data_IF_324019661524
#
_entry.id   IF_324019661524
#
_cell.length_a   1.000
_cell.length_b   1.000
_cell.length_c   1.000
_cell.angle_alpha   90.00
_cell.angle_beta   90.00
_cell.angle_gamma   90.00
#
_symmetry.space_group_name_H-M   'P 1'
#
loop_
_entity.id
_entity.type
_entity.pdbx_description
1 polymer ?
#
# COMPACT_ATOMS: atom_id res chain seq x y z
N UNK A 1 54.56 36.03 22.65
CA UNK A 1 54.06 35.25 21.56
C UNK A 1 52.21 34.64 22.10
N UNK A 2 51.32 35.30 21.87
CA UNK A 2 49.94 34.76 21.91
C UNK A 2 49.69 33.29 21.01
N UNK A 3 48.69 32.69 21.15
CA UNK A 3 48.79 31.21 20.25
C UNK A 3 47.10 31.19 20.54
N UNK A 4 46.29 31.46 19.62
CA UNK A 4 44.79 31.53 20.07
C UNK A 4 44.10 30.27 19.32
N UNK A 5 44.23 29.15 19.97
CA UNK A 5 43.58 28.10 19.36
C UNK A 5 42.13 28.14 18.69
N UNK A 6 41.50 28.82 17.70
CA UNK A 6 40.34 28.50 17.10
C UNK A 6 39.82 27.11 17.36
N UNK A 7 38.89 26.82 18.20
CA UNK A 7 37.62 25.23 18.22
C UNK A 7 36.86 25.86 17.02
N UNK A 8 36.62 25.17 15.93
CA UNK A 8 35.69 24.96 14.75
C UNK A 8 34.79 23.56 16.14
N UNK A 9 33.66 23.88 16.41
CA UNK A 9 32.90 22.87 16.70
C UNK A 9 32.10 22.30 15.30
N UNK A 10 32.22 21.44 14.57
CA UNK A 10 31.72 20.77 14.08
C UNK A 10 30.05 20.67 14.24
N UNK A 11 29.49 20.80 13.55
CA UNK A 11 27.77 20.44 13.68
C UNK A 11 27.76 19.06 12.97
N UNK A 12 27.51 18.46 13.41
CA UNK A 12 27.18 17.19 12.44
C UNK A 12 25.77 16.86 12.28
N UNK A 13 25.21 17.02 10.53
CA UNK A 13 24.52 17.14 10.13
C UNK A 13 24.10 15.50 10.25
N UNK A 14 23.34 15.17 11.14
CA UNK A 14 22.48 13.46 10.65
C UNK A 14 21.79 14.32 9.57
N UNK A 15 22.20 13.00 8.84
CA UNK A 15 21.12 12.51 7.68
C UNK A 15 20.12 12.06 7.61
N UNK A 16 18.54 12.18 8.56
CA UNK A 16 17.89 11.56 8.92
C UNK A 16 17.31 11.05 7.28
N UNK A 17 17.30 9.80 7.19
CA UNK A 17 17.31 8.78 6.36
C UNK A 17 15.83 8.46 6.29
N UNK A 18 15.23 9.15 5.18
CA UNK A 18 13.80 9.38 4.78
C UNK A 18 13.75 7.81 4.34
N UNK A 19 12.97 6.66 5.05
CA UNK A 19 12.18 5.29 5.05
C UNK A 19 11.57 5.50 3.23
N UNK A 20 11.11 6.57 2.91
CA UNK A 20 10.19 6.83 1.40
C UNK A 20 8.98 7.18 1.67
N UNK A 21 7.98 7.06 1.02
CA UNK A 21 6.38 7.51 0.69
C UNK A 21 5.54 6.04 0.23
N UNK A 22 4.15 6.50 1.08
CA UNK A 22 3.00 5.77 0.61
C UNK A 22 2.41 7.17 -0.13
N UNK A 23 2.25 6.15 -1.95
CA UNK A 23 1.87 6.83 -3.19
C UNK A 23 0.77 6.34 -2.95
N UNK A 24 -0.16 7.26 -3.44
CA UNK A 24 -1.80 6.71 -3.98
C UNK A 24 -1.58 7.36 -5.78
N UNK A 25 -1.56 6.46 -6.54
CA UNK A 25 -2.03 6.84 -8.26
C UNK A 25 -2.92 6.86 -8.25
N UNK A 26 -4.03 8.01 -8.26
CA UNK A 26 -5.24 7.50 -8.98
C UNK A 26 -5.36 7.60 -10.29
N UNK A 27 -5.39 7.40 -11.04
CA UNK A 27 -5.49 6.77 -12.67
C UNK A 27 -6.80 6.78 -13.26
N UNK A 28 -7.86 6.74 -12.32
CA UNK A 28 -9.46 6.75 -12.14
C UNK A 28 -9.85 7.94 -13.27
N UNK A 29 -10.82 8.17 -14.09
CA UNK A 29 -11.40 9.45 -14.42
C UNK A 29 -12.19 9.99 -13.40
N UNK A 30 -12.67 9.75 -11.68
CA UNK A 30 -13.47 10.02 -10.51
C UNK A 30 -11.91 10.86 -9.79
N UNK A 31 -12.29 11.52 -8.75
CA UNK A 31 -11.56 11.51 -7.50
C UNK A 31 -12.08 10.31 -6.74
N UNK A 32 -10.61 9.99 -5.80
CA UNK A 32 -10.66 9.43 -4.67
C UNK A 32 -10.55 10.13 -3.46
N UNK A 33 -10.87 9.34 -2.40
CA UNK A 33 -11.00 9.95 -0.54
C UNK A 33 -10.04 8.64 -0.38
N UNK A 34 -8.53 9.51 0.53
CA UNK A 34 -7.77 8.65 1.28
C UNK A 34 -8.20 9.02 2.91
N UNK A 35 -7.99 8.00 3.96
CA UNK A 35 -7.67 8.28 4.86
C UNK A 35 -6.67 7.48 5.31
N UNK A 36 -5.17 7.78 5.92
CA UNK A 36 -4.57 7.28 6.40
C UNK A 36 -4.43 6.49 7.99
N UNK A 37 -4.87 5.21 8.22
CA UNK A 37 -5.40 4.85 9.50
C UNK A 37 -4.28 4.35 10.25
N UNK A 38 -3.46 5.04 10.99
CA UNK A 38 -2.56 4.20 11.89
C UNK A 38 -3.66 2.30 12.45
N UNK A 39 -3.12 1.74 13.21
CA UNK A 39 -3.39 0.53 13.69
C UNK A 39 -2.87 0.83 15.29
N UNK A 40 -3.37 0.86 16.10
CA UNK A 40 -3.60 0.43 17.18
C UNK A 40 -3.44 -0.30 17.96
N UNK A 41 -2.93 -0.68 19.33
CA UNK A 41 -2.64 -1.57 20.14
C UNK A 41 -3.37 -2.01 20.99
N UNK A 42 -4.27 -0.70 21.79
CA UNK A 42 -5.13 -0.37 22.45
C UNK A 42 -6.59 -1.12 21.73
N UNK A 43 -7.83 -1.42 23.15
CA UNK A 43 -8.88 -1.64 22.14
C UNK A 43 -10.17 -0.42 22.67
N UNK A 44 -9.16 0.86 22.37
CA UNK A 44 -9.99 2.37 22.58
C UNK A 44 -10.30 2.59 21.41
N UNK A 45 -11.14 3.82 21.30
CA UNK A 45 -11.84 4.81 20.07
C UNK A 45 -10.73 5.56 19.81
N UNK A 46 -10.39 5.37 18.54
CA UNK A 46 -9.63 6.53 17.84
C UNK A 46 -10.62 6.96 16.51
N UNK A 47 -10.65 8.67 16.50
CA UNK A 47 -11.48 9.24 16.02
C UNK A 47 -10.52 9.03 14.57
N UNK A 48 -11.22 8.59 13.48
CA UNK A 48 -11.11 8.69 12.12
C UNK A 48 -10.01 10.02 11.88
N UNK A 49 -8.97 10.01 11.39
CA UNK A 49 -8.24 11.33 10.88
C UNK A 49 -9.04 11.85 9.59
N UNK A 50 -9.03 13.02 9.25
CA UNK A 50 -9.63 13.45 7.95
C UNK A 50 -9.43 13.11 6.61
N UNK A 51 -10.20 12.28 5.82
CA UNK A 51 -9.56 12.19 4.67
C UNK A 51 -8.89 13.73 3.48
N UNK A 52 -8.14 12.77 2.67
CA UNK A 52 -7.53 13.44 1.57
C UNK A 52 -8.13 13.37 0.24
N UNK A 53 -8.52 14.39 -0.16
CA UNK A 53 -9.18 14.32 -1.62
C UNK A 53 -7.84 14.37 -2.52
N UNK A 54 -8.07 12.90 -3.49
CA UNK A 54 -7.17 13.00 -4.74
C UNK A 54 -7.53 12.67 -5.91
N UNK A 55 -7.65 14.40 -6.38
CA UNK A 55 -8.08 14.29 -7.87
C UNK A 55 -7.97 13.40 -8.99
N UNK A 56 -9.20 12.85 -9.91
CA UNK A 56 -9.12 11.69 -10.77
C UNK A 56 -7.88 12.74 -11.85
N UNK A 57 -6.84 11.17 -12.11
CA UNK A 57 -5.43 11.37 -12.89
C UNK A 57 -4.76 12.48 -12.35
N UNK A 58 -4.25 12.17 -11.14
CA UNK A 58 -3.35 12.63 -10.00
C UNK A 58 -2.66 12.01 -8.75
N UNK A 59 -1.70 11.77 -8.42
CA UNK A 59 -1.35 11.40 -6.97
C UNK A 59 -1.41 11.88 -5.91
N UNK A 60 -1.26 10.86 -4.64
CA UNK A 60 -0.69 11.90 -3.73
C UNK A 60 0.13 10.72 -3.16
N UNK A 61 1.21 11.81 -1.80
CA UNK A 61 2.12 10.85 -1.55
C UNK A 61 2.06 11.27 -0.20
N UNK A 62 2.17 10.40 0.71
CA UNK A 62 2.73 11.25 2.21
C UNK A 62 3.63 9.88 2.29
N UNK A 63 4.77 10.57 3.78
CA UNK A 63 5.49 10.06 4.43
C UNK A 63 5.40 9.00 4.95
N UNK A 64 6.10 7.77 4.69
CA UNK A 64 5.49 6.48 5.96
C UNK A 64 5.23 6.65 7.03
N UNK A 65 4.51 6.60 7.67
CA UNK A 65 4.33 6.46 9.75
C UNK A 65 4.59 5.21 9.92
N UNK A 66 5.13 5.61 11.16
CA UNK A 66 5.15 4.16 11.89
C UNK A 66 4.45 4.23 13.27
N UNK A 67 3.43 4.07 13.30
CA UNK A 67 2.80 3.97 14.67
C UNK A 67 3.87 3.68 15.82
N UNK A 68 2.97 4.19 16.93
CA UNK A 68 4.27 3.67 18.13
C UNK A 68 3.09 3.06 19.02
N UNK A 69 3.08 1.51 18.83
CA UNK A 69 2.61 0.62 19.40
C UNK A 69 3.67 -0.52 19.71
N UNK A 70 3.22 -1.45 20.91
CA UNK A 70 4.13 -2.54 21.37
C UNK A 70 3.81 -3.94 20.60
N UNK A 71 3.32 -3.83 19.31
CA UNK A 71 3.21 -5.13 18.96
C UNK A 71 3.03 -5.27 17.48
N UNK A 72 4.15 -4.14 16.79
CA UNK A 72 4.42 -4.17 15.28
C UNK A 72 3.12 -3.79 14.68
N UNK A 73 2.59 -2.50 14.90
CA UNK A 73 1.64 -1.55 13.79
C UNK A 73 1.76 -0.93 12.85
N UNK A 74 0.83 -1.45 11.73
CA UNK A 74 0.86 -0.99 10.56
C UNK A 74 0.16 0.27 10.31
N UNK A 75 -0.08 0.94 8.91
CA UNK A 75 -0.68 2.18 8.36
C UNK A 75 -1.56 1.06 7.51
N UNK A 76 -3.26 1.43 7.48
CA UNK A 76 -4.38 1.19 6.61
C UNK A 76 -4.74 2.24 5.54
N UNK A 77 -4.49 2.37 4.72
CA UNK A 77 -4.76 3.21 3.33
C UNK A 77 -6.09 2.65 2.75
N UNK A 78 -6.93 3.89 3.24
CA UNK A 78 -8.51 3.39 2.82
C UNK A 78 -8.76 4.23 1.78
N UNK A 79 -8.84 3.85 0.37
CA UNK A 79 -10.04 4.63 -0.83
C UNK A 79 -11.64 4.40 -0.77
N UNK A 80 -12.36 5.05 -1.10
CA UNK A 80 -13.08 5.21 -1.48
C UNK A 80 -13.54 6.28 -2.17
N UNK A 81 -14.46 6.03 -3.16
CA UNK A 81 -15.06 7.61 -4.21
C UNK A 81 -16.20 8.72 -3.74
N UNK A 82 -16.38 7.86 -2.28
CA UNK A 82 -17.10 9.37 -1.15
C UNK A 82 -16.42 10.28 -0.51
N UNK A 83 -16.84 11.35 0.15
CA UNK A 83 -15.78 11.77 0.36
C UNK A 83 -16.18 11.61 2.53
N UNK A 84 -17.02 10.41 3.09
CA UNK A 84 -17.61 9.82 3.85
C UNK A 84 -17.00 8.77 4.04
N UNK A 85 -16.01 8.30 4.99
CA UNK A 85 -15.75 6.71 5.60
C UNK A 85 -16.98 5.93 5.51
N UNK A 86 -17.33 5.05 4.41
CA UNK A 86 -18.04 3.98 4.34
C UNK A 86 -17.85 3.05 3.78
N UNK A 87 -18.25 1.56 3.91
CA UNK A 87 -18.30 0.84 2.56
C UNK A 87 -19.04 1.37 1.29
N UNK A 88 -18.74 0.81 -0.07
CA UNK A 88 -17.56 0.58 0.15
C UNK A 88 -15.95 0.82 0.01
N UNK A 89 -15.20 0.54 0.93
CA UNK A 89 -13.67 0.93 1.26
C UNK A 89 -12.56 -0.10 0.20
N UNK A 90 -12.05 0.19 0.02
CA UNK A 90 -10.55 -0.90 -0.53
C UNK A 90 -9.48 -0.41 0.27
N UNK A 91 -9.00 -1.44 1.16
CA UNK A 91 -7.64 -0.92 1.87
C UNK A 91 -6.46 -1.36 1.67
N UNK A 92 -5.39 -0.45 1.49
CA UNK A 92 -3.79 -1.20 1.58
C UNK A 92 -2.90 -0.87 2.77
N UNK A 93 -2.40 -2.03 3.12
CA UNK A 93 -1.69 -1.71 4.38
C UNK A 93 -0.63 -1.85 4.67
N UNK A 94 0.27 -1.08 5.59
CA UNK A 94 2.00 -1.46 5.08
C UNK A 94 2.37 -1.40 6.44
N UNK A 95 3.34 -2.21 6.91
CA UNK A 95 3.67 -1.99 8.34
C UNK A 95 5.82 -1.62 8.20
N UNK A 96 6.44 -1.03 9.06
CA UNK A 96 7.66 -0.81 8.94
C UNK A 96 8.32 -1.25 10.23
N UNK A 97 9.16 -2.57 10.43
CA UNK A 97 9.53 -2.94 11.61
C UNK A 97 11.18 -3.55 11.72
N UNK A 98 11.58 -2.86 12.09
CA UNK A 98 13.14 -3.33 12.03
C UNK A 98 13.66 -2.97 10.47
N UNK A 99 13.10 -1.57 10.03
CA UNK A 99 13.72 -1.54 8.65
C UNK A 99 12.70 -2.33 7.51
N UNK A 100 12.13 -3.68 7.89
CA UNK A 100 11.57 -4.42 7.11
C UNK A 100 10.31 -3.78 6.74
N UNK A 101 9.88 -3.46 5.05
CA UNK A 101 8.36 -3.03 4.92
C UNK A 101 7.80 -4.85 4.73
N UNK A 102 6.49 -4.38 4.99
CA UNK A 102 5.78 -5.17 4.94
C UNK A 102 4.42 -4.90 4.29
N UNK A 103 3.28 -5.48 3.20
CA UNK A 103 2.30 -4.44 2.90
C UNK A 103 1.17 -6.11 2.08
N UNK A 104 0.40 -5.55 2.08
CA UNK A 104 -0.75 -5.83 1.62
C UNK A 104 -2.10 -5.29 0.86
N UNK A 105 -2.57 -5.86 0.18
CA UNK A 105 -4.40 -5.26 -0.63
C UNK A 105 -5.19 -6.18 0.52
N UNK A 106 -6.51 -5.41 0.87
CA UNK A 106 -7.11 -5.76 1.64
C UNK A 106 -8.86 -5.30 0.88
N UNK A 107 -9.87 -6.54 0.61
CA UNK A 107 -10.92 -6.13 0.13
C UNK A 107 -12.04 -6.44 0.93
N UNK A 108 -11.78 -6.51 2.78
CA UNK A 108 -12.81 -6.63 3.62
C UNK A 108 -13.86 -6.28 3.60
N UNK A 109 -14.75 -4.49 3.14
CA UNK A 109 -15.34 -3.62 3.00
C UNK A 109 -16.05 -3.71 1.80
N UNK A 110 -15.43 -4.19 0.61
CA UNK A 110 -16.27 -3.70 -0.72
C UNK A 110 -16.61 -5.48 -0.90
N UNK A 111 -16.40 -6.66 -0.88
CA UNK A 111 -17.10 -7.55 -1.22
C UNK A 111 -18.86 -7.62 -0.50
N UNK A 112 -19.46 -7.96 -1.72
CA UNK A 112 -21.08 -8.14 -1.36
C UNK A 112 -21.12 -9.65 -0.48
N UNK A 113 -22.38 -9.96 0.24
CA UNK A 113 -22.36 -11.53 0.64
C UNK A 113 -22.88 -12.26 -0.16
N UNK A 114 -22.64 -11.66 -1.30
CA UNK A 114 -23.66 -12.60 -3.06
C UNK A 114 -21.99 -12.67 -3.74
N UNK A 115 -20.73 -12.37 -3.30
CA UNK A 115 -19.43 -12.41 -4.29
C UNK A 115 -19.44 -11.70 -4.67
N UNK A 116 -20.31 -10.84 -5.14
CA UNK A 116 -20.32 -9.99 -6.09
C UNK A 116 -19.08 -8.81 -5.96
N UNK A 117 -18.37 -8.67 -6.93
CA UNK A 117 -17.12 -7.50 -6.59
C UNK A 117 -17.26 -6.00 -7.34
N UNK A 118 -18.53 -5.68 -7.90
CA UNK A 118 -18.76 -4.91 -9.12
C UNK A 118 -18.62 -3.73 -8.02
N UNK A 119 -19.06 -2.95 -7.11
CA UNK A 119 -18.27 -2.03 -6.14
C UNK A 119 -17.19 -1.59 -5.32
N UNK A 120 -16.30 -2.65 -5.84
CA UNK A 120 -14.68 -2.58 -5.38
C UNK A 120 -13.74 -1.43 -6.30
N UNK A 121 -13.64 -0.53 -5.39
CA UNK A 121 -13.19 0.39 -6.14
C UNK A 121 -11.71 0.13 -7.34
N UNK A 122 -12.10 0.85 -8.01
CA UNK A 122 -10.51 0.58 -8.96
C UNK A 122 -10.30 -1.18 -9.68
N UNK A 123 -11.46 -2.33 -9.33
CA UNK A 123 -10.89 -3.73 -9.69
C UNK A 123 -11.28 -3.27 -10.86
N UNK A 124 -12.74 -2.70 -11.69
CA UNK A 124 -12.76 -2.93 -12.88
C UNK A 124 -12.12 -2.61 -13.69
N UNK A 125 -10.72 -1.65 -13.39
CA UNK A 125 -9.64 -1.62 -14.88
C UNK A 125 -8.23 -1.74 -13.74
N UNK A 126 -8.13 -2.92 -12.66
CA UNK A 126 -7.36 -3.25 -12.51
C UNK A 126 -6.48 -2.87 -11.09
N UNK A 127 -5.87 -3.37 -9.88
CA UNK A 127 -4.94 -2.50 -9.15
C UNK A 127 -3.61 -2.95 -9.77
N UNK A 128 -2.64 -2.36 -9.15
CA UNK A 128 -1.25 -2.57 -8.17
C UNK A 128 -0.71 -2.29 -7.24
N UNK A 129 0.33 -2.90 -6.67
CA UNK A 129 0.68 -2.38 -5.42
C UNK A 129 2.19 -2.91 -5.46
N UNK A 130 3.39 -1.98 -5.65
CA UNK A 130 4.76 -2.40 -5.38
C UNK A 130 5.62 -1.24 -4.63
N UNK A 131 6.47 -1.66 -4.14
CA UNK A 131 7.51 -0.54 -4.08
C UNK A 131 8.84 -0.36 -4.98
N UNK A 132 9.28 0.52 -5.01
CA UNK A 132 10.24 1.47 -5.65
C UNK A 132 11.70 0.81 -5.10
N UNK A 133 11.68 0.01 -3.72
CA UNK A 133 12.76 -0.03 -3.30
C UNK A 133 13.63 -0.84 -3.87
N UNK A 134 14.41 -1.16 -4.21
CA UNK A 134 16.02 -2.40 -4.93
C UNK A 134 16.21 -3.25 -3.88
N UNK A 135 15.71 -3.49 -2.82
CA UNK A 135 15.49 -4.45 -1.81
C UNK A 135 14.81 -5.76 -2.44
N UNK A 136 15.28 -6.87 -2.31
CA UNK A 136 15.45 -8.06 -2.36
C UNK A 136 14.11 -8.24 -1.35
N UNK A 137 12.49 -9.49 -2.05
CA UNK A 137 11.66 -9.51 -1.89
C UNK A 137 9.88 -8.58 -2.02
N UNK A 138 10.03 -7.49 -2.66
CA UNK A 138 9.15 -6.44 -2.77
C UNK A 138 8.47 -7.05 -3.65
N UNK A 139 8.35 -7.76 -4.07
CA UNK A 139 7.39 -8.70 -4.95
C UNK A 139 5.80 -7.81 -5.34
N UNK A 140 5.48 -7.16 -6.40
CA UNK A 140 4.31 -6.41 -6.88
C UNK A 140 3.17 -7.43 -6.89
N UNK A 141 1.96 -6.73 -6.01
CA UNK A 141 1.00 -7.41 -6.56
C UNK A 141 0.23 -6.46 -7.85
N UNK A 142 -0.07 -7.20 -8.62
CA UNK A 142 -0.70 -6.99 -9.99
C UNK A 142 -2.16 -7.82 -10.01
N UNK A 143 -3.10 -6.86 -10.00
CA UNK A 143 -3.92 -7.77 -10.71
C UNK A 143 -4.98 -7.03 -11.51
N UNK A 144 -5.44 -7.94 -12.75
CA UNK A 144 -5.78 -6.94 -14.00
C UNK A 144 -7.36 -7.21 -13.77
N UNK A 145 -7.99 -6.03 -14.67
CA UNK A 145 -8.80 -5.37 -14.65
C UNK A 145 -10.29 -6.36 -14.71
N UNK A 146 -10.93 -6.54 -13.94
CA UNK A 146 -12.40 -7.63 -14.29
C UNK A 146 -13.83 -6.28 -14.00
N UNK A 147 -13.67 -5.88 -15.51
CA UNK A 147 -15.22 -5.06 -15.57
C UNK A 147 -16.68 -6.03 -15.36
N UNK A 148 -16.65 -7.36 -15.40
CA UNK A 148 -18.20 -8.40 -14.95
C UNK A 148 -17.62 -8.94 -13.21
N UNK A 149 -16.38 -8.30 -12.53
CA UNK A 149 -16.35 -9.08 -11.54
C UNK A 149 -16.40 -10.36 -10.99
N UNK A 150 -16.08 -10.85 -12.13
CA UNK A 150 -16.15 -12.74 -11.79
C UNK A 150 -14.70 -13.01 -11.10
N UNK A 151 -13.27 -12.26 -11.84
CA UNK A 151 -12.22 -12.72 -11.48
C UNK A 151 -11.77 -12.16 -10.13
N UNK A 152 -11.16 -13.36 -9.40
CA UNK A 152 -10.61 -12.55 -8.32
C UNK A 152 -8.75 -12.56 -8.12
N UNK A 153 -8.58 -11.80 -7.54
CA UNK A 153 -6.96 -11.29 -7.14
C UNK A 153 -6.54 -12.00 -6.20
N UNK A 154 -6.89 -13.26 -6.47
CA UNK A 154 -6.94 -14.17 -4.97
C UNK A 154 -5.13 -14.53 -4.74
N UNK A 155 -4.19 -14.05 -5.37
CA UNK A 155 -2.45 -14.54 -4.88
C UNK A 155 -2.11 -12.81 -4.33
N UNK A 156 -2.98 -12.00 -4.59
CA UNK A 156 -2.83 -10.87 -4.16
C UNK A 156 -3.30 -9.65 -3.25
N UNK A 157 -4.93 -10.15 -2.75
CA UNK A 157 -5.60 -9.55 -1.79
C UNK A 157 -6.30 -10.50 -1.24
N UNK A 158 -6.65 -10.24 0.04
CA UNK A 158 -7.28 -10.43 1.26
C UNK A 158 -9.00 -10.03 0.92
N UNK A 159 -9.60 -11.02 1.09
CA UNK A 159 -11.38 -10.78 1.03
C UNK A 159 -12.21 -11.63 1.83
N UNK A 160 -13.05 -11.24 2.74
CA UNK A 160 -14.16 -11.37 3.63
C UNK A 160 -15.28 -10.90 3.43
N UNK A 161 -16.40 -11.87 2.89
CA UNK A 161 -15.93 -13.46 3.23
C UNK A 161 -15.33 -13.84 2.06
N UNK A 162 -14.12 -14.72 2.54
CA UNK A 162 -13.75 -15.36 1.95
C UNK A 162 -13.95 -15.93 0.34
N UNK A 163 -14.03 -15.85 -0.55
CA UNK A 163 -14.73 -16.69 -1.60
C UNK A 163 -14.60 -18.11 -2.00
N UNK A 164 -15.87 -18.69 -1.59
CA UNK A 164 -16.08 -19.72 -1.72
C UNK A 164 -16.07 -20.53 -0.24
N UNK A 165 -16.91 -19.69 0.69
CA UNK A 165 -17.28 -20.30 1.58
C UNK A 165 -16.35 -20.81 2.78
N UNK A 166 -15.70 -21.01 3.03
CA UNK A 166 -14.49 -21.47 3.89
C UNK A 166 -14.26 -19.99 4.86
N UNK A 167 -15.11 -19.87 5.56
CA UNK A 167 -14.58 -18.95 6.88
C UNK A 167 -13.40 -19.36 7.37
N UNK A 168 -12.25 -18.38 6.57
CA UNK A 168 -11.13 -18.78 7.57
C UNK A 168 -11.18 -18.13 8.66
N UNK A 169 -10.88 -18.59 10.01
CA UNK A 169 -10.94 -18.23 11.15
C UNK A 169 -9.88 -17.10 11.14
N UNK A 170 -10.01 -16.14 11.85
CA UNK A 170 -9.32 -14.93 11.63
C UNK A 170 -7.86 -16.25 12.64
N UNK A 171 -6.62 -16.04 12.38
CA UNK A 171 -5.90 -16.53 12.67
C UNK A 171 -5.26 -18.16 12.57
N UNK A 172 -6.45 -19.16 11.52
CA UNK A 172 -5.72 -20.42 11.44
C UNK A 172 -6.06 -20.22 9.98
N UNK A 173 -4.53 -20.78 8.90
CA UNK A 173 -3.99 -21.75 8.47
C UNK A 173 -4.11 -22.16 6.77
N UNK A 174 -4.90 -21.38 6.19
CA UNK A 174 -4.65 -21.37 4.79
C UNK A 174 -3.85 -20.63 3.70
N UNK A 175 -3.13 -19.82 4.11
CA UNK A 175 -1.57 -19.64 3.57
C UNK A 175 -2.47 -18.33 2.45
N UNK A 176 -3.45 -17.74 2.50
CA UNK A 176 -4.16 -16.71 1.70
C UNK A 176 -4.31 -15.72 2.45
N UNK A 177 -3.26 -15.04 3.17
CA UNK A 177 -2.61 -13.67 3.26
C UNK A 177 -1.76 -13.87 2.46
N UNK A 178 -1.88 -12.75 1.71
CA UNK A 178 -1.18 -12.33 0.48
C UNK A 178 -0.38 -10.96 0.65
N UNK A 179 0.53 -11.18 2.03
CA UNK A 179 1.29 -10.24 2.63
C UNK A 179 2.85 -10.35 1.84
N UNK A 180 3.28 -9.01 1.81
CA UNK A 180 4.52 -9.43 0.80
C UNK A 180 5.75 -8.92 1.74
N UNK A 181 6.70 -9.38 1.91
CA UNK A 181 7.86 -9.14 2.95
C UNK A 181 9.16 -8.62 2.16
N UNK A 182 9.68 -7.42 2.17
CA UNK A 182 10.93 -6.69 1.54
C UNK A 182 12.40 -7.50 2.42
N UNK A 183 12.75 -8.15 2.47
CA UNK A 183 13.85 -8.99 3.33
C UNK A 183 14.81 -8.60 3.02
N UNK A 184 15.20 -7.21 2.25
CA UNK A 184 16.43 -6.76 2.16
C UNK A 184 16.43 -5.50 3.45
N UNK A 185 15.55 -5.37 4.08
CA UNK A 185 14.96 -3.72 4.71
C UNK A 185 14.95 -2.72 3.75
N UNK A 186 14.22 -2.00 3.90
CA UNK A 186 13.67 -1.44 3.73
C UNK A 186 14.95 0.25 3.85
N UNK A 187 15.46 0.56 3.39
CA UNK A 187 16.89 1.25 3.40
C UNK A 187 16.27 2.55 2.65
N UNK A 188 15.50 2.73 1.37
CA UNK A 188 14.66 3.62 1.08
C UNK A 188 13.96 2.81 -0.09
N UNK A 189 13.17 3.57 -0.79
CA UNK A 189 11.80 3.78 -1.69
C UNK A 189 10.52 3.69 -1.26
N UNK A 190 9.58 4.18 -2.13
CA UNK A 190 7.79 4.55 -2.02
C UNK A 190 7.56 3.00 -2.18
N UNK A 191 6.34 3.10 -1.15
CA UNK A 191 5.00 1.90 -1.47
C UNK A 191 4.11 3.04 -2.63
N UNK A 192 3.78 1.88 -3.90
CA UNK A 192 2.86 2.62 -4.76
C UNK A 192 1.59 1.88 -5.00
N UNK A 193 0.37 2.24 -4.84
CA UNK A 193 -0.74 1.55 -4.77
C UNK A 193 -1.21 2.59 -5.75
N UNK A 194 -1.84 2.00 -7.35
CA UNK A 194 -2.02 2.50 -8.17
C UNK A 194 -3.80 1.75 -8.76
N UNK A 195 -4.04 2.75 -8.76
CA UNK A 195 -5.51 2.66 -8.99
C UNK A 195 -6.08 2.41 -10.18
N UNK A 196 -6.88 1.80 -11.05
CA UNK A 196 -7.42 1.62 -12.33
C UNK A 196 -5.91 1.61 -13.17
N UNK A 197 -5.10 0.50 -13.04
CA UNK A 197 -4.41 0.39 -13.64
C UNK A 197 -4.07 0.19 -15.27
N UNK A 198 -5.22 -0.32 -15.68
CA UNK A 198 -5.92 -0.26 -17.30
C UNK A 198 -5.39 1.12 -17.64
N UNK A 199 -5.45 2.38 -16.70
CA UNK A 199 -5.57 3.52 -17.54
C UNK A 199 -4.40 3.70 -17.99
N UNK A 200 -3.61 4.75 -18.72
CA UNK A 200 -2.20 5.36 -19.09
C UNK A 200 -2.17 5.46 -17.72
N UNK A 201 -0.84 5.34 -17.71
CA UNK A 201 0.04 6.23 -16.89
C UNK A 201 0.17 7.61 -16.62
N UNK A 202 0.45 8.01 -15.12
CA UNK A 202 0.36 9.69 -14.92
C UNK A 202 1.36 10.00 -15.29
N UNK A 203 1.68 11.35 -15.75
CA UNK A 203 2.94 12.04 -15.73
C UNK A 203 3.83 11.91 -14.38
N UNK A 204 4.78 11.75 -14.56
CA UNK A 204 5.70 11.84 -13.11
C UNK A 204 5.75 10.47 -12.17
N UNK A 205 4.42 9.64 -12.71
CA UNK A 205 4.31 8.46 -12.21
C UNK A 205 5.92 7.76 -11.31
N UNK A 206 5.83 6.80 -10.15
CA UNK A 206 6.86 5.90 -10.49
C UNK A 206 7.22 5.05 -11.56
N UNK A 207 8.42 4.83 -11.05
CA UNK A 207 8.82 3.81 -12.77
C UNK A 207 8.12 2.54 -12.21
N UNK A 208 7.13 1.54 -12.43
CA UNK A 208 6.63 0.20 -12.27
C UNK A 208 7.82 -0.79 -12.63
N UNK A 209 7.83 -1.70 -11.66
CA UNK A 209 9.31 -2.76 -11.95
C UNK A 209 8.79 -3.21 -13.46
N UNK A 210 9.80 -3.61 -14.09
CA UNK A 210 9.55 -4.11 -15.33
C UNK A 210 8.61 -5.72 -15.44
N UNK A 211 7.77 -5.92 -15.82
CA UNK A 211 7.02 -7.10 -15.94
C UNK A 211 8.13 -8.15 -17.00
N UNK A 212 9.01 -7.77 -17.34
CA UNK A 212 9.65 -9.02 -18.18
C UNK A 212 9.92 -10.05 -17.89
N UNK A 213 9.04 -11.11 -18.30
CA UNK A 213 9.96 -12.99 -17.68
C UNK A 213 11.19 -12.95 -18.62
N UNK A 214 11.67 -13.05 -17.76
CA UNK A 214 13.11 -13.12 -17.83
C UNK A 214 13.19 -14.39 -18.81
N UNK A 215 13.10 -14.76 -19.71
CA UNK A 215 13.03 -15.49 -20.67
C UNK A 215 14.41 -15.38 -22.38
N UNK A 216 15.59 -15.12 -21.71
CA UNK A 216 16.44 -15.55 -22.04
C UNK A 216 17.49 -16.76 -21.73
N UNK A 217 17.05 -17.79 -21.88
CA UNK A 217 17.75 -18.96 -22.17
C UNK A 217 17.62 -18.83 -23.79
N UNK A 218 19.06 -18.03 -24.54
CA UNK A 218 19.77 -18.90 -25.48
C UNK A 218 20.28 -19.79 -25.07
N UNK A 219 19.87 -21.40 -26.40
CA UNK A 219 20.43 -22.27 -26.27
C UNK A 219 19.96 -22.81 -27.70
#
# INVERSE_FOLDING_TARGET
MRWSLALLAGVSFVKSQSLGNAVVENRCSYDLYLWSIPGYDDNSYHPNPPSVMIPKRTFHSEQFQVPACSNACGMSLKLSTEPVLRNPIVQFEYSITDNHLSYDISFVDCVAPDLTWNNCLAHELGIKLFSTSTASGCDPFDCDGDPQGRQLCKSAAYYQPVPNGNTIPEGEGDGWQPVKYCSGGQSSGDLVFVACKGNPALPGSRPEPSSTPTNRRAS
#
